data_IF_096006873191
#
_entry.id   IF_096006873191
#
_cell.length_a   1.000
_cell.length_b   1.000
_cell.length_c   1.000
_cell.angle_alpha   90.00
_cell.angle_beta   90.00
_cell.angle_gamma   90.00
#
_symmetry.space_group_name_H-M   'P 1'
#
loop_
_entity.id
_entity.type
_entity.pdbx_description
1 polymer ?
#
# COMPACT_ATOMS: atom_id res chain seq x y z
N UNK A 1 -16.71 -22.77 8.16
CA UNK A 1 -15.47 -23.16 7.22
C UNK A 1 -15.08 -24.25 6.47
N UNK A 2 -15.48 -23.96 5.12
CA UNK A 2 -15.21 -24.76 4.16
C UNK A 2 -13.70 -25.45 3.78
N UNK A 3 -13.44 -26.55 4.38
CA UNK A 3 -11.82 -27.33 4.32
C UNK A 3 -11.66 -27.24 3.05
N UNK A 4 -10.87 -26.28 2.29
CA UNK A 4 -10.33 -26.06 1.58
C UNK A 4 -8.80 -26.45 1.54
N UNK A 5 -8.21 -27.71 1.13
CA UNK A 5 -7.29 -28.18 1.32
C UNK A 5 -6.09 -27.15 0.85
N UNK A 6 -4.92 -27.07 1.44
CA UNK A 6 -4.16 -26.36 1.14
C UNK A 6 -3.51 -25.97 -0.48
N UNK A 7 -3.22 -25.17 -1.54
CA UNK A 7 -3.16 -25.71 -3.13
C UNK A 7 -2.41 -26.48 -3.06
N UNK A 8 -1.90 -27.14 -3.46
CA UNK A 8 -0.82 -28.22 -4.18
C UNK A 8 0.07 -27.00 -4.71
N UNK A 9 1.35 -27.11 -4.27
CA UNK A 9 2.79 -26.43 -5.00
C UNK A 9 3.11 -26.27 -6.49
N UNK A 10 1.91 -27.00 -7.41
CA UNK A 10 1.78 -26.60 -8.61
C UNK A 10 0.64 -25.72 -9.30
N UNK A 11 -0.56 -25.64 -8.03
CA UNK A 11 -1.44 -24.55 -7.79
C UNK A 11 -0.84 -23.14 -7.77
N UNK A 12 -0.46 -23.15 -6.92
CA UNK A 12 0.56 -21.76 -6.31
C UNK A 12 1.81 -21.59 -7.16
N UNK A 13 2.24 -22.37 -7.64
CA UNK A 13 3.42 -21.78 -9.34
C UNK A 13 2.62 -21.16 -10.42
N UNK A 14 1.04 -22.15 -10.49
CA UNK A 14 0.37 -21.49 -11.83
C UNK A 14 -0.47 -20.30 -11.41
N UNK A 15 -0.82 -19.91 -10.04
CA UNK A 15 -0.44 -18.39 -10.25
C UNK A 15 0.13 -17.70 -9.61
N UNK A 16 1.20 -17.94 -9.81
CA UNK A 16 2.36 -17.17 -9.32
C UNK A 16 2.79 -16.46 -11.01
N UNK A 17 3.07 -17.48 -11.73
CA UNK A 17 3.16 -17.76 -13.37
C UNK A 17 2.13 -16.55 -13.81
N UNK A 18 0.63 -16.96 -13.71
CA UNK A 18 -0.52 -16.29 -14.34
C UNK A 18 -0.24 -14.60 -13.75
N UNK A 19 -0.34 -14.60 -12.70
CA UNK A 19 -0.07 -12.86 -12.29
C UNK A 19 0.91 -12.19 -12.65
N UNK A 20 2.04 -12.74 -12.95
CA UNK A 20 3.06 -12.25 -12.95
C UNK A 20 3.39 -12.19 -14.41
N UNK A 21 2.62 -12.79 -15.38
CA UNK A 21 1.95 -12.36 -16.94
C UNK A 21 1.46 -11.51 -17.08
N UNK A 22 -0.02 -11.66 -16.46
CA UNK A 22 -0.97 -10.40 -16.40
C UNK A 22 -0.54 -8.66 -15.68
N UNK A 23 0.72 -9.05 -14.72
CA UNK A 23 1.36 -7.74 -14.51
C UNK A 23 2.17 -7.75 -15.76
N UNK A 24 3.07 -8.62 -16.48
CA UNK A 24 3.48 -7.75 -17.58
C UNK A 24 2.64 -7.37 -18.79
N UNK A 25 2.02 -7.93 -18.82
CA UNK A 25 0.89 -7.60 -20.05
C UNK A 25 0.20 -6.07 -19.65
N UNK A 26 -0.30 -6.03 -18.28
CA UNK A 26 -0.44 -4.74 -17.94
C UNK A 26 0.65 -3.33 -17.91
N UNK A 27 1.60 -3.86 -17.23
CA UNK A 27 2.71 -2.85 -17.79
C UNK A 27 2.83 -2.49 -19.04
N UNK A 28 2.71 -3.50 -19.99
CA UNK A 28 3.05 -3.00 -21.63
C UNK A 28 2.09 -2.10 -22.10
N UNK A 29 0.20 -2.86 -22.10
CA UNK A 29 -0.80 -1.57 -22.16
C UNK A 29 -0.72 -0.59 -20.72
N UNK A 30 -0.44 -0.36 -20.10
CA UNK A 30 -0.30 0.66 -19.28
C UNK A 30 0.91 1.88 -19.85
N UNK A 31 1.90 1.29 -20.51
CA UNK A 31 2.92 2.23 -21.27
C UNK A 31 2.56 2.72 -22.44
N UNK A 32 1.39 1.88 -23.15
CA UNK A 32 0.94 2.44 -24.21
C UNK A 32 -0.62 3.95 -24.20
N UNK A 33 -0.83 3.83 -23.02
CA UNK A 33 -2.16 4.46 -22.81
C UNK A 33 -1.76 6.03 -21.82
N UNK A 34 -2.06 7.02 -22.50
CA UNK A 34 -1.67 8.22 -22.39
C UNK A 34 -1.76 9.00 -23.42
N UNK A 35 -1.81 10.39 -22.85
CA UNK A 35 -2.05 11.73 -24.22
C UNK A 35 -1.62 11.87 -25.17
N UNK A 36 -0.17 11.26 -25.13
CA UNK A 36 1.12 11.24 -26.81
C UNK A 36 0.39 10.03 -26.70
N UNK A 37 -0.28 9.76 -28.09
CA UNK A 37 -0.50 8.56 -29.12
C UNK A 37 0.86 8.16 -29.19
N UNK A 38 1.16 7.03 -28.77
CA UNK A 38 2.49 6.01 -28.99
C UNK A 38 2.40 5.10 -29.64
N UNK A 39 3.11 4.33 -30.77
CA UNK A 39 3.37 3.24 -31.17
C UNK A 39 3.50 1.81 -29.94
N UNK A 40 3.20 0.59 -30.11
CA UNK A 40 4.38 -0.63 -30.06
C UNK A 40 5.67 -0.52 -30.56
N UNK A 41 6.11 -0.43 -31.51
CA UNK A 41 7.30 -0.39 -31.85
C UNK A 41 8.37 0.62 -30.93
N UNK A 42 7.64 1.87 -31.05
CA UNK A 42 8.49 2.91 -30.20
C UNK A 42 9.13 2.86 -28.51
N UNK A 43 8.01 1.80 -28.35
CA UNK A 43 8.16 1.18 -26.95
C UNK A 43 9.12 0.62 -26.80
N UNK A 44 9.58 -0.49 -27.77
CA UNK A 44 10.28 -1.87 -27.79
C UNK A 44 12.03 -1.15 -28.12
N UNK A 45 11.75 -0.23 -29.15
CA UNK A 45 13.22 0.95 -29.21
C UNK A 45 13.36 1.92 -28.08
N UNK A 46 12.57 2.61 -27.31
CA UNK A 46 12.90 3.05 -25.97
C UNK A 46 13.29 2.36 -24.99
N UNK A 47 13.25 1.10 -25.02
CA UNK A 47 13.61 0.34 -23.67
C UNK A 47 15.19 -0.77 -23.77
N UNK A 48 15.10 -0.96 -25.72
CA UNK A 48 16.39 -1.52 -26.51
C UNK A 48 17.55 -0.91 -26.74
N UNK A 49 16.73 0.45 -27.35
CA UNK A 49 17.74 1.32 -28.40
C UNK A 49 17.02 2.74 -28.43
N UNK A 50 17.12 2.82 -26.50
CA UNK A 50 17.55 4.84 -26.19
C UNK A 50 17.53 5.81 -27.01
N UNK A 51 16.98 6.66 -28.09
CA UNK A 51 17.60 7.85 -28.17
C UNK A 51 16.66 8.91 -27.84
N UNK A 52 17.90 9.59 -26.90
CA UNK A 52 17.45 10.93 -26.40
C UNK A 52 16.92 11.83 -27.21
N UNK A 53 16.87 12.07 -28.34
CA UNK A 53 16.28 12.84 -29.38
C UNK A 53 15.16 12.99 -29.78
N UNK A 54 14.62 11.34 -29.48
CA UNK A 54 13.13 11.37 -29.48
C UNK A 54 12.54 11.50 -28.28
N UNK A 55 11.56 12.47 -28.90
CA UNK A 55 10.22 13.04 -28.00
C UNK A 55 9.42 12.49 -27.13
N UNK A 56 9.15 11.25 -28.02
CA UNK A 56 7.97 10.07 -27.59
C UNK A 56 8.79 8.98 -26.86
N UNK A 57 9.95 8.90 -26.80
CA UNK A 57 10.98 7.69 -25.77
C UNK A 57 11.45 8.16 -24.87
N UNK A 58 11.52 9.90 -24.59
CA UNK A 58 11.49 10.27 -23.39
C UNK A 58 10.22 10.27 -22.25
N UNK A 59 9.20 10.40 -22.90
CA UNK A 59 7.90 10.52 -22.57
C UNK A 59 7.64 9.04 -21.75
N UNK A 60 8.07 7.94 -22.55
CA UNK A 60 8.24 6.63 -21.92
C UNK A 60 9.26 6.46 -21.16
N UNK A 61 10.27 6.89 -21.22
CA UNK A 61 11.55 6.86 -20.38
C UNK A 61 11.14 7.20 -18.86
N UNK A 62 10.74 8.83 -19.50
CA UNK A 62 11.34 9.56 -18.06
C UNK A 62 9.74 9.84 -17.56
N UNK A 63 8.51 9.50 -17.89
CA UNK A 63 7.40 9.50 -17.27
C UNK A 63 6.56 8.80 -17.18
N UNK A 64 6.26 7.85 -18.48
CA UNK A 64 5.32 6.28 -18.18
C UNK A 64 5.71 5.21 -17.03
N UNK A 65 7.56 5.20 -17.63
CA UNK A 65 7.89 3.85 -16.67
C UNK A 65 8.04 4.19 -15.62
N UNK A 66 8.75 5.10 -14.78
CA UNK A 66 8.70 5.80 -13.54
C UNK A 66 7.33 5.65 -12.81
N UNK A 67 6.05 6.28 -13.63
CA UNK A 67 5.15 5.92 -13.24
C UNK A 67 4.37 5.11 -13.11
N UNK A 68 4.56 4.17 -13.94
CA UNK A 68 4.22 2.44 -14.15
C UNK A 68 4.41 1.57 -12.93
N UNK A 69 5.63 1.70 -12.66
CA UNK A 69 6.87 0.82 -11.47
C UNK A 69 6.49 1.72 -10.47
N UNK A 70 6.17 2.50 -10.41
CA UNK A 70 5.54 3.46 -9.10
C UNK A 70 4.25 2.76 -8.63
N UNK A 71 3.36 2.71 -9.67
CA UNK A 71 2.10 2.00 -9.19
C UNK A 71 2.26 0.54 -8.71
N UNK A 72 2.87 0.03 -9.51
CA UNK A 72 3.37 -1.55 -8.61
C UNK A 72 4.00 -1.82 -7.84
N UNK A 73 5.02 -0.79 -7.55
CA UNK A 73 5.32 -1.14 -5.94
C UNK A 73 4.32 -0.40 -4.89
N UNK A 74 3.67 0.60 -5.08
CA UNK A 74 3.03 0.91 -3.95
C UNK A 74 2.27 0.18 -3.90
N UNK A 75 1.27 -0.67 -4.66
CA UNK A 75 0.19 -1.20 -4.86
C UNK A 75 0.73 -2.69 -4.14
N UNK A 76 2.08 -3.35 -4.41
CA UNK A 76 2.54 -4.09 -3.70
C UNK A 76 2.57 -3.89 -2.22
N UNK A 77 3.01 -2.18 -1.77
CA UNK A 77 3.47 -2.65 -0.35
C UNK A 77 2.00 -1.88 0.23
N UNK A 78 1.32 -1.29 0.44
CA UNK A 78 -0.28 -1.33 0.70
C UNK A 78 -0.79 -2.63 0.68
N UNK A 79 -0.56 -3.39 -0.42
CA UNK A 79 -0.91 -5.20 -0.12
C UNK A 79 -0.40 -5.72 0.75
N UNK A 80 0.31 -5.71 0.45
CA UNK A 80 1.65 -6.59 1.86
C UNK A 80 1.74 -5.95 3.01
N UNK A 81 1.24 -4.76 3.28
CA UNK A 81 1.19 -4.01 4.31
C UNK A 81 -0.29 -4.27 5.43
N UNK A 82 -1.27 -4.45 4.48
CA UNK A 82 -2.82 -4.98 4.50
C UNK A 82 -2.68 -6.52 5.75
N UNK A 83 -1.80 -7.02 4.21
CA UNK A 83 -1.84 -9.07 5.27
C UNK A 83 -1.08 -8.94 6.41
N UNK A 84 0.03 -8.55 6.51
CA UNK A 84 0.72 -8.11 7.66
C UNK A 84 -0.07 -7.77 9.02
N UNK A 85 -1.28 -6.47 8.86
CA UNK A 85 -1.70 -5.95 9.90
C UNK A 85 -3.04 -7.14 10.06
N UNK A 86 -3.49 -7.36 9.05
CA UNK A 86 -4.86 -8.30 9.40
C UNK A 86 -3.74 -9.90 9.95
N UNK A 87 -3.04 -10.17 9.33
CA UNK A 87 -2.37 -11.62 10.35
C UNK A 87 -2.26 -11.22 11.63
N UNK A 88 -1.36 -10.21 12.18
CA UNK A 88 -1.03 -9.51 13.68
C UNK A 88 -2.01 -9.20 14.41
N UNK A 89 -2.85 -8.45 13.82
CA UNK A 89 -4.45 -8.20 14.58
C UNK A 89 -5.43 -9.68 14.42
N UNK A 90 -5.04 -10.42 13.83
CA UNK A 90 -5.91 -11.44 13.42
C UNK A 90 -7.87 -10.95 13.26
N UNK A 91 -7.77 -9.77 12.24
CA UNK A 91 -8.79 -9.17 12.03
C UNK A 91 -8.27 -9.32 10.12
N UNK A 92 -9.54 -9.76 9.34
CA UNK A 92 -9.42 -10.07 8.27
C UNK A 92 -9.78 -8.31 7.44
N UNK A 93 -10.68 -7.21 8.42
CA UNK A 93 -10.87 -5.91 7.80
C UNK A 93 -9.77 -4.90 8.52
N UNK A 94 -8.86 -5.59 9.16
CA UNK A 94 -7.81 -4.19 8.93
C UNK A 94 -7.55 -3.62 7.97
N UNK A 95 -7.34 -2.79 7.99
CA UNK A 95 -6.43 -1.69 7.24
C UNK A 95 -5.56 -0.86 7.69
N UNK A 96 -4.30 -0.65 7.09
CA UNK A 96 -3.07 0.04 7.39
C UNK A 96 -3.52 1.83 7.32
N UNK A 97 -4.54 2.39 6.73
CA UNK A 97 -5.11 3.39 6.67
C UNK A 97 -5.68 3.87 7.44
N UNK A 98 -6.37 2.71 8.38
CA UNK A 98 -6.90 2.83 9.51
C UNK A 98 -6.37 3.11 11.12
N UNK A 99 -4.72 2.84 10.92
CA UNK A 99 -3.77 3.02 11.89
C UNK A 99 -2.92 4.07 11.88
N UNK A 100 -3.94 5.41 11.07
CA UNK A 100 -3.55 7.19 11.07
C UNK A 100 -1.83 7.12 10.12
N UNK A 101 -1.47 6.51 9.55
CA UNK A 101 -0.55 6.58 8.97
C UNK A 101 -0.95 7.28 7.45
N UNK A 102 -1.98 7.21 7.19
CA UNK A 102 -2.68 8.32 5.84
C UNK A 102 -2.31 9.66 6.77
N UNK A 103 -3.16 10.15 7.86
CA UNK A 103 -3.12 11.35 8.37
C UNK A 103 -1.89 11.44 9.07
N UNK A 104 -1.35 11.19 9.10
CA UNK A 104 0.09 11.33 9.94
C UNK A 104 0.79 12.12 8.60
N UNK A 105 0.81 11.21 7.73
CA UNK A 105 1.51 12.01 6.59
C UNK A 105 1.35 13.12 5.91
N UNK A 106 -0.32 12.99 5.86
CA UNK A 106 -1.11 14.36 5.37
C UNK A 106 -0.63 15.72 6.75
N UNK A 107 -0.48 15.39 7.62
CA UNK A 107 0.00 16.42 8.76
C UNK A 107 1.39 16.83 8.88
N UNK A 108 2.10 16.06 8.56
CA UNK A 108 3.56 16.25 8.24
C UNK A 108 3.73 17.09 6.84
N UNK A 109 3.59 16.08 6.22
CA UNK A 109 3.07 17.17 4.84
C UNK A 109 2.53 18.81 4.65
N UNK A 110 1.52 18.77 5.26
CA UNK A 110 0.98 20.22 5.52
C UNK A 110 1.86 21.36 6.46
N UNK A 111 2.95 20.43 7.41
CA UNK A 111 3.44 20.96 8.34
C UNK A 111 4.67 22.10 7.71
N UNK A 112 5.36 20.74 6.50
CA UNK A 112 6.01 21.07 6.15
C UNK A 112 6.14 21.75 4.83
N UNK A 113 5.41 22.17 4.24
CA UNK A 113 4.69 23.28 3.13
C UNK A 113 4.36 24.68 3.74
N UNK A 114 4.35 24.50 5.26
CA UNK A 114 3.97 25.67 5.67
C UNK A 114 5.33 26.21 6.72
N UNK A 115 6.00 25.56 6.70
CA UNK A 115 7.37 25.80 7.25
C UNK A 115 8.28 26.05 5.89
N UNK A 116 8.49 25.16 4.94
CA UNK A 116 9.31 25.02 3.85
C UNK A 116 8.63 25.04 2.24
N UNK A 117 8.27 26.18 2.34
CA UNK A 117 7.35 26.43 1.07
C UNK A 117 7.67 25.83 -0.68
N UNK A 118 9.10 25.94 -0.61
CA UNK A 118 9.92 25.80 -1.65
C UNK A 118 10.59 24.53 -1.32
N UNK A 119 10.42 23.62 -0.87
CA UNK A 119 11.23 22.44 -0.57
C UNK A 119 10.97 21.31 -1.79
N UNK A 120 12.26 20.66 -1.82
CA UNK A 120 12.06 19.50 -3.20
C UNK A 120 11.11 18.38 -2.79
N UNK A 121 10.47 17.62 -3.96
CA UNK A 121 9.58 16.52 -3.38
C UNK A 121 10.11 15.36 -2.87
N UNK A 122 11.63 15.59 -2.52
CA UNK A 122 12.17 14.63 -2.03
C UNK A 122 12.29 14.50 -0.07
N UNK A 123 12.21 15.95 0.05
CA UNK A 123 11.78 16.42 1.63
C UNK A 123 10.61 16.17 1.83
N UNK A 124 9.49 16.39 1.04
CA UNK A 124 8.05 15.87 1.05
C UNK A 124 7.84 14.52 1.54
N UNK A 125 8.66 13.52 0.64
CA UNK A 125 8.11 12.28 0.50
C UNK A 125 8.94 11.65 1.73
N UNK A 126 10.62 12.21 2.37
CA UNK A 126 10.86 12.28 4.06
C UNK A 126 9.60 12.36 5.07
N UNK A 127 9.06 13.70 4.65
CA UNK A 127 8.26 14.31 6.00
C UNK A 127 7.06 13.44 6.26
N UNK A 128 6.51 13.03 4.79
CA UNK A 128 5.33 12.28 4.68
C UNK A 128 5.57 11.10 5.35
N UNK A 129 6.47 10.36 4.89
CA UNK A 129 7.13 8.60 5.06
C UNK A 129 7.07 9.18 6.77
N UNK A 130 8.29 9.95 7.54
CA UNK A 130 8.20 9.71 9.07
C UNK A 130 6.91 10.35 9.35
N UNK A 131 5.91 11.03 8.85
CA UNK A 131 4.28 12.00 9.21
C UNK A 131 4.03 10.32 9.63
N UNK A 132 3.78 9.29 8.01
CA UNK A 132 3.19 8.14 8.48
C UNK A 132 3.63 7.44 9.79
N UNK A 133 5.03 7.13 10.41
CA UNK A 133 5.42 6.26 10.95
C UNK A 133 4.54 7.05 12.54
N UNK A 134 5.16 8.20 12.72
CA UNK A 134 4.62 8.67 14.08
C UNK A 134 3.34 8.91 14.06
N UNK A 135 2.31 8.64 13.48
CA UNK A 135 1.06 8.56 13.50
C UNK A 135 0.63 7.29 13.72
N UNK A 136 0.82 6.16 12.97
CA UNK A 136 0.85 4.87 13.50
C UNK A 136 1.53 4.42 14.88
N UNK A 137 2.79 4.72 15.06
CA UNK A 137 3.41 4.91 16.50
C UNK A 137 2.29 5.45 17.43
N UNK A 138 1.41 5.97 17.18
CA UNK A 138 0.85 6.96 18.48
C UNK A 138 -0.26 6.08 18.68
N UNK A 139 -0.84 5.86 17.32
CA UNK A 139 -2.17 4.63 17.67
C UNK A 139 -2.02 3.52 17.90
N UNK A 140 -0.10 2.75 18.01
CA UNK A 140 -0.39 1.50 18.48
C UNK A 140 0.50 1.98 19.98
N UNK A 141 1.06 2.97 20.06
CA UNK A 141 0.83 3.50 21.81
C UNK A 141 -0.51 3.25 22.60
N UNK A 142 -0.95 4.05 22.00
CA UNK A 142 -2.27 4.00 22.71
C UNK A 142 -3.19 2.81 22.78
N UNK A 143 -3.14 2.12 21.50
CA UNK A 143 -3.72 1.35 21.72
C UNK A 143 -3.33 0.14 22.44
N UNK A 144 -2.05 -0.24 23.04
CA UNK A 144 -1.76 -1.02 23.66
C UNK A 144 -1.63 -0.38 25.23
N UNK A 145 -2.12 -1.68 25.61
CA UNK A 145 -2.61 -2.00 27.04
C UNK A 145 -1.35 -2.44 28.18
N UNK A 146 -1.11 -1.97 29.26
CA UNK A 146 -0.34 -2.55 30.12
C UNK A 146 -0.72 -3.85 30.62
N UNK A 147 -2.15 -4.12 30.76
CA UNK A 147 -3.00 -5.12 31.51
C UNK A 147 -3.25 -6.33 30.46
N UNK A 148 -3.92 -5.42 29.46
CA UNK A 148 -4.48 -6.59 28.08
C UNK A 148 -4.03 -7.43 27.15
N UNK A 149 -2.50 -6.38 26.99
CA UNK A 149 -1.59 -6.82 25.95
C UNK A 149 -1.88 -5.68 24.67
N UNK A 150 -2.40 -6.27 23.55
CA UNK A 150 -2.68 -5.86 22.34
C UNK A 150 -3.96 -6.27 21.79
N UNK A 151 -4.88 -5.01 22.44
CA UNK A 151 -6.26 -5.48 21.96
C UNK A 151 -6.43 -4.61 20.63
N UNK A 152 -6.98 -5.11 19.41
CA UNK A 152 -7.23 -4.80 18.53
C UNK A 152 -8.93 -3.99 18.20
N UNK A 153 -9.75 -3.57 18.97
CA UNK A 153 -10.69 -2.46 19.40
C UNK A 153 -10.00 -1.44 20.03
N UNK A 154 -9.35 -1.43 20.72
CA UNK A 154 -8.66 -0.18 21.24
C UNK A 154 -7.67 0.61 20.13
N UNK A 155 -6.99 -0.47 19.20
CA UNK A 155 -6.33 0.19 18.45
C UNK A 155 -7.12 0.88 17.02
N UNK A 156 -8.27 0.19 16.73
CA UNK A 156 -9.10 0.94 15.98
C UNK A 156 -9.90 2.06 16.21
N UNK A 157 -9.86 1.91 17.45
CA UNK A 157 -11.04 3.44 18.18
C UNK A 157 -9.31 4.57 18.65
N UNK A 158 -8.19 4.60 18.71
CA UNK A 158 -6.84 5.05 18.91
C UNK A 158 -6.85 5.13 17.32
N UNK A 159 -6.74 5.33 16.20
CA UNK A 159 -6.57 5.13 15.12
C UNK A 159 -7.48 5.97 14.96
N UNK A 160 -9.14 6.13 15.24
CA UNK A 160 -9.78 6.68 14.20
C UNK A 160 -9.40 8.18 14.93
N UNK A 161 -9.14 8.22 16.52
CA UNK A 161 -9.17 9.58 17.59
C UNK A 161 -8.42 10.31 16.49
N UNK A 162 -7.04 9.38 16.39
CA UNK A 162 -5.66 9.73 16.06
C UNK A 162 -5.88 10.46 14.57
N UNK A 163 -6.26 9.60 13.35
CA UNK A 163 -6.42 10.35 12.72
C UNK A 163 -7.84 11.65 12.71
N UNK A 164 -8.73 11.71 13.38
CA UNK A 164 -9.33 12.66 13.18
C UNK A 164 -8.42 14.09 13.52
N UNK A 165 -8.07 13.54 14.76
CA UNK A 165 -6.87 14.78 15.52
C UNK A 165 -5.85 15.23 14.33
N UNK A 166 -5.03 14.47 13.73
CA UNK A 166 -4.08 15.10 12.55
C UNK A 166 -4.66 15.18 11.40
N UNK A 167 -5.88 15.01 11.01
CA UNK A 167 -6.52 15.55 9.89
C UNK A 167 -6.60 16.83 10.45
N UNK A 168 -7.83 16.71 11.41
CA UNK A 168 -8.59 18.68 11.98
C UNK A 168 -6.97 19.50 11.59
N UNK A 169 -5.83 19.13 12.15
CA UNK A 169 -4.28 19.79 12.37
C UNK A 169 -3.79 20.55 11.06
N UNK A 170 -3.83 18.99 10.30
CA UNK A 170 -3.73 19.39 9.15
C UNK A 170 -4.51 20.16 7.79
N UNK A 171 -5.64 19.93 7.91
CA UNK A 171 -6.41 21.25 7.54
C UNK A 171 -6.49 22.55 8.25
N UNK A 172 -6.05 23.22 9.55
CA UNK A 172 -5.98 24.09 10.03
C UNK A 172 -4.94 24.76 9.72
N UNK A 173 -3.92 23.44 9.62
CA UNK A 173 -2.04 24.15 8.81
C UNK A 173 -2.58 24.69 7.33
N UNK A 174 -3.48 24.20 6.76
CA UNK A 174 -3.28 24.16 5.58
C UNK A 174 -4.11 25.37 4.97
N UNK A 175 -5.38 25.50 5.77
CA UNK A 175 -5.89 27.07 6.03
C UNK A 175 -5.51 27.92 6.15
N UNK A 176 -4.47 28.30 7.56
CA UNK A 176 -3.85 29.20 8.01
C UNK A 176 -2.34 29.77 7.23
N UNK A 177 -2.14 28.84 6.58
CA UNK A 177 -1.24 28.71 5.10
C UNK A 177 -1.56 28.89 3.62
N UNK A 178 -2.86 29.05 3.39
CA UNK A 178 -3.44 28.68 2.63
C UNK A 178 -3.11 27.83 1.25
N UNK A 179 -2.88 26.76 2.00
CA UNK A 179 -2.28 25.35 1.42
C UNK A 179 -3.36 24.74 0.87
N UNK A 180 -4.44 25.16 0.91
CA UNK A 180 -5.64 23.89 0.64
C UNK A 180 -5.57 23.28 -0.60
N UNK A 181 -5.77 23.81 -1.89
CA UNK A 181 -5.28 23.58 -3.16
C UNK A 181 -4.28 22.09 -3.15
N UNK A 182 -3.18 22.47 -2.22
CA UNK A 182 -1.83 21.49 -2.26
C UNK A 182 -2.40 20.28 -1.70
N UNK A 183 -2.49 20.31 -0.48
CA UNK A 183 -2.87 19.47 0.68
C UNK A 183 -3.95 18.34 -0.36
N UNK A 184 -4.96 19.39 -1.12
CA UNK A 184 -6.15 18.38 -1.37
C UNK A 184 -5.61 17.68 -2.71
N UNK A 185 -4.87 18.09 -3.35
CA UNK A 185 -3.70 17.49 -4.56
C UNK A 185 -3.78 16.33 -4.05
N UNK A 186 -2.66 16.06 -3.14
CA UNK A 186 -1.98 15.31 -2.52
C UNK A 186 -2.49 14.20 -1.81
N UNK A 187 -3.77 14.51 -1.05
CA UNK A 187 -4.86 13.96 -0.22
C UNK A 187 -5.67 13.26 -1.35
N UNK A 188 -5.88 13.83 -2.11
CA UNK A 188 -6.58 12.68 -3.44
C UNK A 188 -6.07 11.49 -4.06
N UNK A 189 -4.46 11.56 -3.95
CA UNK A 189 -3.77 10.24 -4.35
C UNK A 189 -3.70 10.29 -5.49
N UNK A 190 -2.76 9.57 -5.92
CA UNK A 190 -1.91 9.07 -7.78
C UNK A 190 -0.67 9.23 -7.59
N UNK A 191 0.13 8.52 -8.80
CA UNK A 191 1.14 8.24 -9.16
C UNK A 191 1.94 9.44 -10.22
N UNK A 192 0.95 10.29 -10.63
CA UNK A 192 1.38 10.84 -11.63
C UNK A 192 2.24 11.85 -12.18
N UNK A 193 3.03 12.15 -10.34
CA UNK A 193 4.26 12.96 -10.37
C UNK A 193 5.25 12.09 -9.99
N UNK A 194 5.30 10.62 -10.08
CA UNK A 194 6.66 9.66 -9.90
C UNK A 194 7.75 9.74 -10.71
N UNK A 195 8.87 10.36 -10.31
CA UNK A 195 10.08 9.95 -11.48
C UNK A 195 11.09 9.27 -10.49
N UNK A 196 12.31 8.93 -11.41
CA UNK A 196 13.12 8.25 -11.33
C UNK A 196 13.77 8.20 -9.58
N UNK A 197 14.02 10.14 -9.27
CA UNK A 197 14.63 10.56 -8.39
C UNK A 197 13.75 9.27 -6.99
N UNK A 198 12.71 9.49 -7.13
CA UNK A 198 11.59 9.03 -6.18
C UNK A 198 11.66 7.80 -6.27
N UNK A 199 11.85 6.76 -6.88
CA UNK A 199 12.16 5.72 -7.29
C UNK A 199 13.38 5.01 -6.78
N UNK A 200 14.61 5.62 -6.84
CA UNK A 200 16.01 5.36 -6.63
C UNK A 200 15.69 4.63 -4.91
N UNK A 201 15.15 5.64 -4.47
CA UNK A 201 14.47 5.42 -2.71
C UNK A 201 13.82 4.38 -2.23
N UNK A 202 12.82 4.65 -2.70
CA UNK A 202 11.71 3.56 -2.77
C UNK A 202 11.64 2.42 -3.12
N UNK A 203 12.37 2.05 -4.10
CA UNK A 203 12.46 0.06 -4.38
C UNK A 203 13.45 -0.49 -3.54
N UNK A 204 14.49 0.23 -2.85
CA UNK A 204 15.54 -0.64 -2.27
C UNK A 204 14.89 -0.95 -0.82
N UNK A 205 14.30 0.06 -0.47
CA UNK A 205 13.32 0.46 1.11
C UNK A 205 12.45 -0.50 0.73
N UNK A 206 11.55 -0.61 -0.45
CA UNK A 206 10.33 -1.94 -0.51
C UNK A 206 10.82 -2.86 -0.14
N UNK A 207 11.99 -2.99 -1.25
CA UNK A 207 12.51 -4.41 -1.69
C UNK A 207 12.85 -5.02 -0.35
N UNK A 208 13.81 -4.40 0.65
CA UNK A 208 14.17 -5.09 1.55
C UNK A 208 12.98 -5.42 2.50
N UNK A 209 11.84 -4.48 2.74
CA UNK A 209 11.04 -4.56 3.51
C UNK A 209 9.97 -5.84 3.19
N UNK A 210 10.10 -6.35 1.77
CA UNK A 210 9.02 -7.18 1.15
C UNK A 210 10.37 -8.55 1.53
N UNK A 211 11.38 -8.56 1.40
CA UNK A 211 12.30 -9.75 1.55
C UNK A 211 12.17 -9.93 2.82
N UNK A 212 13.04 -9.08 3.87
CA UNK A 212 12.48 -9.20 5.55
C UNK A 212 10.99 -10.25 6.01
N UNK A 213 9.96 -9.33 5.30
CA UNK A 213 8.52 -10.09 5.88
C UNK A 213 8.52 -11.77 4.96
N UNK A 214 8.87 -11.65 4.24
CA UNK A 214 9.09 -13.14 3.51
C UNK A 214 9.91 -14.36 4.22
N UNK A 215 11.29 -13.80 4.62
CA UNK A 215 12.12 -14.68 5.77
C UNK A 215 11.02 -14.92 6.78
N UNK A 216 10.18 -14.30 7.55
CA UNK A 216 9.45 -13.89 8.56
C UNK A 216 7.95 -14.91 8.42
N UNK A 217 7.46 -14.96 7.23
CA UNK A 217 6.23 -15.14 6.57
C UNK A 217 5.46 -16.31 7.57
N UNK A 218 6.05 -17.92 7.76
CA UNK A 218 6.22 -18.68 8.30
C UNK A 218 5.82 -18.05 10.09
N UNK A 219 6.43 -17.51 10.72
CA UNK A 219 6.29 -16.87 11.76
C UNK A 219 4.97 -16.43 12.05
N UNK A 220 4.62 -15.02 10.89
CA UNK A 220 3.26 -14.88 11.09
C UNK A 220 2.14 -16.09 11.22
N UNK A 221 2.25 -16.51 9.68
CA UNK A 221 1.27 -17.91 9.86
C UNK A 221 0.72 -18.31 11.11
N UNK A 222 2.30 -18.87 11.86
CA UNK A 222 1.68 -19.23 13.71
C UNK A 222 1.25 -18.24 14.21
N UNK A 223 1.57 -16.85 14.24
CA UNK A 223 1.31 -15.95 14.89
C UNK A 223 -0.26 -15.75 14.65
N UNK A 224 -1.07 -15.93 13.47
CA UNK A 224 -2.42 -15.51 12.81
C UNK A 224 -3.45 -17.01 13.55
N UNK A 225 -2.26 -18.19 14.41
CA UNK A 225 -3.41 -19.12 14.48
C UNK A 225 -3.72 -18.51 16.31
N UNK A 226 -2.68 -17.87 17.23
CA UNK A 226 -3.28 -17.52 18.05
C UNK A 226 -2.19 -17.33 18.85
N UNK A 227 -2.51 -16.35 20.11
CA UNK A 227 -1.29 -16.12 20.54
C UNK A 227 -0.92 -17.67 21.55
N UNK A 228 -1.63 -18.12 22.48
CA UNK A 228 -1.84 -19.31 23.07
C UNK A 228 -0.59 -20.14 22.40
N UNK A 229 -1.16 -20.52 20.99
CA UNK A 229 -0.27 -21.93 20.17
C UNK A 229 0.79 -21.22 19.84
N UNK A 230 1.08 -19.88 19.46
CA UNK A 230 2.25 -19.43 18.97
C UNK A 230 2.99 -19.63 20.28
N UNK A 231 3.21 -18.92 21.10
CA UNK A 231 3.73 -19.37 22.96
C UNK A 231 3.66 -20.71 23.07
N UNK A 232 2.91 -21.41 23.07
CA UNK A 232 3.51 -23.28 23.08
C UNK A 232 4.59 -23.51 21.95
N UNK A 233 4.62 -22.98 20.96
CA UNK A 233 5.13 -23.33 19.59
C UNK A 233 6.67 -22.93 19.77
N UNK A 234 7.06 -22.07 21.24
CA UNK A 234 8.47 -21.36 21.37
C UNK A 234 8.47 -19.88 20.87
N UNK A 235 7.28 -19.30 19.83
CA UNK A 235 7.49 -18.26 19.40
C UNK A 235 7.51 -16.75 20.18
N UNK A 236 8.57 -16.24 20.18
CA UNK A 236 8.31 -14.68 20.81
C UNK A 236 7.07 -13.70 20.18
N UNK A 237 6.00 -13.60 20.83
CA UNK A 237 5.17 -13.36 19.91
C UNK A 237 5.07 -11.39 20.39
N UNK A 238 5.68 -11.00 20.99
CA UNK A 238 6.08 -9.62 21.14
C UNK A 238 6.74 -9.16 20.16
N UNK A 239 7.83 -9.43 19.96
CA UNK A 239 9.03 -9.79 19.09
C UNK A 239 8.59 -9.66 17.77
N UNK A 240 8.14 -10.74 17.66
CA UNK A 240 7.46 -11.17 15.89
C UNK A 240 6.74 -9.93 15.54
N UNK A 241 5.23 -9.94 16.30
CA UNK A 241 4.89 -8.49 15.98
C UNK A 241 4.94 -7.29 15.88
N UNK A 242 6.15 -7.10 16.96
CA UNK A 242 6.88 -5.79 17.06
C UNK A 242 6.91 -6.08 15.58
N UNK A 243 8.45 -6.60 14.85
CA UNK A 243 8.87 -6.32 13.66
C UNK A 243 7.96 -6.53 12.59
N UNK A 244 6.98 -7.21 12.33
CA UNK A 244 5.68 -7.13 11.66
C UNK A 244 5.20 -5.97 11.76
N UNK A 245 4.59 -5.65 12.66
CA UNK A 245 4.13 -3.93 12.41
C UNK A 245 5.08 -2.89 12.14
N UNK A 246 6.71 -3.01 12.32
CA UNK A 246 7.60 -1.72 11.59
C UNK A 246 7.36 -2.33 10.15
N UNK A 247 7.38 -3.58 9.66
CA UNK A 247 7.46 -3.69 8.35
C UNK A 247 6.17 -3.21 7.36
N UNK A 248 5.32 -3.13 7.99
CA UNK A 248 3.86 -2.34 7.72
C UNK A 248 3.97 -1.26 7.60
N UNK A 249 4.31 -0.47 8.99
CA UNK A 249 4.44 0.46 8.63
C UNK A 249 5.57 1.61 7.74
N UNK A 250 6.75 1.11 7.44
CA UNK A 250 7.34 1.25 6.48
C UNK A 250 6.74 0.94 5.02
N UNK A 251 6.65 -0.59 4.59
CA UNK A 251 5.80 -0.30 3.39
C UNK A 251 4.42 0.38 3.26
N UNK A 252 3.92 0.40 4.44
CA UNK A 252 2.77 1.62 3.80
C UNK A 252 3.02 3.12 3.76
N UNK A 253 3.89 3.48 4.71
CA UNK A 253 4.55 5.07 4.98
C UNK A 253 5.16 5.55 3.32
N UNK A 254 6.09 4.48 3.18
CA UNK A 254 6.56 4.86 1.99
C UNK A 254 5.87 4.84 0.63
N UNK A 255 4.63 3.76 0.42
CA UNK A 255 3.68 4.16 -0.67
C UNK A 255 2.71 5.34 -0.47
N UNK A 256 2.51 5.94 0.78
CA UNK A 256 1.48 6.63 1.42
C UNK A 256 2.44 8.23 1.08
N UNK A 257 3.95 8.25 0.74
CA UNK A 257 4.66 9.46 1.01
C UNK A 257 4.95 9.33 -0.77
N UNK A 258 4.48 8.30 -1.41
CA UNK A 258 4.86 8.59 -3.20
C UNK A 258 3.72 8.76 -3.63
N UNK A 259 2.69 8.31 -3.16
CA UNK A 259 1.05 8.23 -3.73
C UNK A 259 -0.18 9.46 -3.06
N UNK A 260 0.12 9.39 -2.02
CA UNK A 260 -0.54 10.06 -0.82
C UNK A 260 -1.99 9.31 -0.26
N UNK A 261 -3.28 9.68 -0.25
CA UNK A 261 -3.83 8.20 0.35
C UNK A 261 -4.29 7.47 -0.23
N UNK A 262 -4.18 6.63 -0.24
CA UNK A 262 -4.90 4.99 -1.27
C UNK A 262 -5.58 3.90 0.17
N UNK A 263 -6.51 4.06 -0.11
CA UNK A 263 -7.50 3.18 0.73
C UNK A 263 -7.65 1.52 0.21
N UNK A 264 -7.72 1.30 0.75
CA UNK A 264 -8.76 -0.53 0.78
C UNK A 264 -8.20 -1.47 -0.13
N UNK A 265 -6.56 -0.94 -0.74
CA UNK A 265 -5.73 -1.59 -1.12
C UNK A 265 -5.27 -3.21 -0.32
N UNK A 266 -5.05 -2.68 0.65
CA UNK A 266 -4.27 -3.48 2.37
C UNK A 266 -5.49 -3.94 2.68
N UNK A 267 -6.97 -3.66 2.48
CA UNK A 267 -7.85 -4.58 3.13
C UNK A 267 -8.89 -5.46 1.92
N UNK A 268 -8.95 -5.14 0.26
CA UNK A 268 -9.18 -6.15 -0.15
C UNK A 268 -8.19 -7.26 -0.80
N UNK A 269 -7.11 -6.69 -1.23
CA UNK A 269 -6.26 -7.62 -2.03
C UNK A 269 -5.73 -8.63 -0.83
N UNK A 270 -5.60 -8.45 0.34
CA UNK A 270 -5.13 -10.08 0.85
C UNK A 270 -6.24 -10.63 1.34
N UNK A 271 -7.59 -10.11 1.17
CA UNK A 271 -8.60 -11.29 1.29
C UNK A 271 -8.95 -11.64 0.15
N UNK A 272 -8.65 -11.16 -1.48
CA UNK A 272 -8.74 -11.85 -2.30
C UNK A 272 -7.97 -13.29 -2.53
N UNK A 273 -6.45 -12.67 -1.93
CA UNK A 273 -5.36 -14.23 -1.89
C UNK A 273 -5.87 -14.94 -1.07
N UNK A 274 -6.06 -14.53 0.04
CA UNK A 274 -6.83 -16.16 1.00
C UNK A 274 -7.88 -17.01 0.55
N UNK A 275 -8.69 -16.02 -0.75
CA UNK A 275 -9.49 -16.99 -1.12
C UNK A 275 -8.83 -17.99 -2.01
N UNK A 276 -7.65 -17.21 -2.79
CA UNK A 276 -7.24 -18.41 -3.94
C UNK A 276 -6.54 -19.34 -3.01
N UNK A 277 -5.88 -19.06 -2.01
CA UNK A 277 -4.65 -19.84 -1.88
C UNK A 277 -4.48 -20.28 -0.20
N UNK A 278 -6.05 -19.87 0.34
CA UNK A 278 -5.68 -20.38 2.00
C UNK A 278 -5.37 -19.73 2.88
N UNK A 279 -4.56 -19.99 3.94
CA UNK A 279 -3.85 -19.19 5.06
C UNK A 279 -2.70 -18.92 5.62
N UNK A 280 -1.80 -19.60 4.52
CA UNK A 280 -0.77 -19.91 4.48
C UNK A 280 0.43 -18.53 4.57
N UNK A 281 0.71 -17.70 5.37
CA UNK A 281 1.46 -16.14 4.61
C UNK A 281 2.71 -16.24 3.63
N UNK A 282 3.69 -17.55 3.87
CA UNK A 282 4.10 -17.75 2.89
C UNK A 282 3.94 -17.64 1.41
N UNK A 283 2.56 -18.56 1.08
CA UNK A 283 2.23 -18.00 0.00
C UNK A 283 1.06 -16.87 -0.16
N UNK A 284 0.22 -16.41 1.39
CA UNK A 284 -0.37 -15.12 0.81
C UNK A 284 0.92 -13.72 -0.07
N UNK A 285 1.28 -13.79 1.41
CA UNK A 285 1.93 -12.50 0.79
C UNK A 285 3.06 -12.32 -0.73
N UNK A 286 3.21 -13.39 -1.32
CA UNK A 286 3.90 -12.70 -2.62
C UNK A 286 2.59 -12.84 -3.94
N UNK A 287 1.90 -13.43 -3.28
CA UNK A 287 0.37 -13.70 -4.20
C UNK A 287 -0.47 -11.96 -4.18
N UNK A 288 -0.34 -11.62 -2.83
CA UNK A 288 -0.90 -10.61 -2.38
C UNK A 288 -0.09 -9.26 -2.82
N UNK A 289 0.95 -9.46 -3.09
CA UNK A 289 1.91 -8.26 -3.47
C UNK A 289 1.54 -8.14 -5.55
N UNK A 290 1.69 -9.33 -5.83
CA UNK A 290 1.11 -9.35 -7.26
C UNK A 290 -0.53 -8.71 -7.52
N UNK A 291 -0.76 -9.14 -6.77
CA UNK A 291 -2.69 -8.75 -7.28
C UNK A 291 -2.43 -7.28 -6.83
N UNK A 292 -1.76 -6.81 -5.84
CA UNK A 292 -1.82 -5.33 -4.95
C UNK A 292 -1.24 -4.54 -6.45
N UNK A 293 -0.20 -4.82 -7.10
CA UNK A 293 1.01 -3.96 -8.31
C UNK A 293 -0.79 -3.72 -9.34
N UNK A 294 -1.07 -5.19 -9.44
CA UNK A 294 -2.00 -5.21 -11.19
C UNK A 294 -3.29 -3.71 -10.44
N UNK A 295 -3.39 -4.41 -9.27
CA UNK A 295 -5.03 -3.78 -9.20
C UNK A 295 -4.68 -2.13 -8.88
N UNK A 296 -3.12 -1.11 -8.56
CA UNK A 296 -3.06 0.03 -8.37
C UNK A 296 -2.37 0.22 -10.09
N UNK A 297 -1.63 -0.50 -10.70
CA UNK A 297 -1.77 0.26 -11.94
C UNK A 297 -2.73 0.10 -12.55
N UNK A 298 -3.60 -0.86 -12.73
CA UNK A 298 -5.11 -1.06 -13.86
C UNK A 298 -5.69 0.13 -13.42
N UNK A 299 -5.62 0.62 -11.82
CA UNK A 299 -6.58 1.50 -11.32
C UNK A 299 -5.65 3.25 -11.74
N UNK A 300 -4.69 3.27 -12.14
CA UNK A 300 -3.79 4.30 -12.77
C UNK A 300 -3.97 4.30 -14.14
N UNK A 301 -4.32 3.10 -14.94
CA UNK A 301 -4.38 3.35 -16.46
C UNK A 301 -5.89 3.74 -16.56
N UNK A 302 -7.31 3.83 -15.47
CA UNK A 302 -8.40 3.83 -15.23
C UNK A 302 -8.18 5.86 -15.52
N UNK A 303 -7.35 5.96 -14.07
CA UNK A 303 -7.41 7.15 -13.76
C UNK A 303 -6.95 8.31 -15.36
N UNK A 304 -5.98 7.92 -15.74
CA UNK A 304 -5.77 8.40 -16.98
C UNK A 304 -6.59 8.57 -17.98
N UNK A 305 -7.36 7.38 -18.43
CA UNK A 305 -8.12 6.93 -19.46
C UNK A 305 -9.44 8.41 -18.86
N UNK A 306 -9.83 8.95 -17.47
CA UNK A 306 -10.79 9.20 -16.99
C UNK A 306 -10.31 10.91 -16.92
N UNK A 307 -9.22 11.60 -17.36
CA UNK A 307 -8.48 12.49 -17.68
C UNK A 307 -8.07 13.33 -16.14
N UNK A 308 -7.09 11.87 -15.99
CA UNK A 308 -6.30 12.45 -14.65
C UNK A 308 -6.81 12.50 -13.32
N UNK A 309 -7.87 11.28 -13.35
CA UNK A 309 -8.72 11.42 -11.96
C UNK A 309 -7.85 11.00 -10.90
N UNK A 310 -8.24 11.12 -9.84
CA UNK A 310 -7.19 10.47 -8.33
C UNK A 310 -7.69 8.99 -8.03
N UNK A 311 -6.34 8.46 -8.09
CA UNK A 311 -6.29 6.90 -8.08
C UNK A 311 -6.61 5.91 -7.13
N UNK A 312 -6.87 7.26 -5.78
CA UNK A 312 -7.57 6.66 -4.66
C UNK A 312 -9.24 6.76 -4.84
N UNK A 313 -9.31 7.84 -4.96
CA UNK A 313 -10.93 7.46 -5.60
C UNK A 313 -11.50 6.70 -6.34
N UNK A 314 -10.74 6.66 -7.39
CA UNK A 314 -11.05 4.94 -8.32
C UNK A 314 -11.26 3.38 -7.46
N UNK A 315 -9.93 3.39 -6.67
CA UNK A 315 -9.62 2.39 -5.73
C UNK A 315 -10.91 2.04 -4.75
N UNK A 316 -11.09 3.63 -4.36
CA UNK A 316 -12.50 3.43 -2.87
C UNK A 316 -13.70 3.12 -3.70
N UNK A 317 -14.04 3.75 -5.28
CA UNK A 317 -15.06 3.12 -5.77
C UNK A 317 -15.63 2.06 -5.86
N UNK A 318 -14.30 1.43 -6.11
CA UNK A 318 -14.15 -0.38 -5.71
C UNK A 318 -14.55 -0.92 -4.69
N UNK A 319 -13.62 -0.33 -3.55
CA UNK A 319 -13.57 -0.61 -2.44
C UNK A 319 -14.72 -0.68 -1.86
N UNK A 320 -15.44 0.46 -1.73
CA UNK A 320 -16.08 0.54 -0.64
C UNK A 320 -17.85 -0.36 -1.37
N UNK A 321 -17.87 -0.59 -2.00
CA UNK A 321 -19.06 -1.50 -2.46
C UNK A 321 -18.56 -3.46 -2.06
N UNK A 322 -17.03 -3.31 -2.10
CA UNK A 322 -16.71 -4.66 -1.44
C UNK A 322 -16.46 -4.82 -0.03
N UNK A 323 -15.91 -4.05 0.47
CA UNK A 323 -15.91 -3.88 2.20
C UNK A 323 -17.31 -3.98 2.68
N UNK A 324 -18.95 -3.06 2.09
CA UNK A 324 -20.01 -3.67 3.06
C UNK A 324 -20.30 -5.14 2.27
N UNK A 325 -19.90 -5.86 1.68
CA UNK A 325 -20.18 -7.09 0.98
C UNK A 325 -19.47 -7.89 2.05
N UNK A 326 -18.10 -7.73 2.41
CA UNK A 326 -17.12 -8.36 3.81
C UNK A 326 -18.44 -8.10 5.04
N UNK A 327 -18.04 -7.25 5.01
CA UNK A 327 -19.42 -6.92 6.83
C UNK A 327 -20.52 -7.39 6.40
N UNK A 328 -21.10 -7.23 5.35
CA UNK A 328 -22.89 -8.05 5.34
C UNK A 328 -22.36 -9.85 5.54
N UNK A 329 -21.53 -10.24 4.70
CA UNK A 329 -21.06 -11.46 4.54
C UNK A 329 -20.62 -12.32 6.30
N UNK A 330 -19.67 -11.24 7.08
CA UNK A 330 -18.74 -11.94 8.16
C UNK A 330 -19.98 -11.73 9.45
N UNK A 331 -21.15 -10.46 9.51
CA UNK A 331 -21.98 -10.80 10.48
C UNK A 331 -23.19 -12.20 10.17
N UNK A 332 -22.94 -12.97 9.15
CA UNK A 332 -23.81 -14.31 9.35
C UNK A 332 -22.70 -15.26 9.52
N UNK A 333 -21.71 -14.97 10.36
CA UNK A 333 -20.86 -16.19 10.85
C UNK A 333 -20.42 -15.75 11.95
N UNK A 334 -20.81 -15.26 12.65
CA UNK A 334 -20.97 -15.50 14.56
C UNK A 334 -22.33 -15.86 14.74
#
# INVERSE_FOLDING_TARGET
>A
MTNRENPTPLKFLSYIIGLSMILLITLFISTLIGDAKIQASTIIEAIFNYNPSNQQQNIINEIRIPRNIAAVIVGMALAVSGAIIQGVTRNGLADPALIGLNSGASFALALTYAVLPNTSFLILMFAGFLGAILGGAIVLMIGRSRRDGFNPMRIILAGAAVSAMLTALSQGIALAFRLNQTVTFWTAGGVSGTTWSHLKWAIPLIGIALFIILTISKQLTILNLGESLAKGLGQNVTMIRGICLIIAMILAGIAVAITGQVAFVGLMVPHIARFLIGTDYAKILPLTALLGGILVLVADVIARYLGEAPVGAIISFIGVPYFLYLVKKGGRSI
#
